data_IF_891976654935
#
_entry.id   IF_891976654935
#
_cell.length_a   1.000
_cell.length_b   1.000
_cell.length_c   1.000
_cell.angle_alpha   90.00
_cell.angle_beta   90.00
_cell.angle_gamma   90.00
#
_symmetry.space_group_name_H-M   'P 1'
#
loop_
_entity.id
_entity.type
_entity.pdbx_description
1 polymer ?
#
# COMPACT_ATOMS: atom_id res chain seq x y z
N UNK A 1 -22.69 -12.73 5.77
CA UNK A 1 -21.73 -12.57 4.94
C UNK A 1 -20.63 -11.19 5.43
N UNK A 2 -21.49 -9.79 5.55
CA UNK A 2 -20.76 -9.06 6.26
C UNK A 2 -19.24 -8.91 6.78
N UNK A 3 -19.28 -9.53 8.19
CA UNK A 3 -18.06 -10.25 9.10
C UNK A 3 -16.89 -10.93 8.01
N UNK A 4 -17.31 -11.64 7.16
CA UNK A 4 -16.31 -12.28 6.29
C UNK A 4 -15.44 -10.94 5.49
N UNK A 5 -16.64 -10.33 5.37
CA UNK A 5 -16.04 -8.99 4.20
C UNK A 5 -15.33 -8.33 5.10
N UNK A 6 -15.51 -7.41 5.76
CA UNK A 6 -14.92 -6.88 6.79
C UNK A 6 -13.46 -7.23 6.94
N UNK A 7 -12.91 -8.61 7.31
CA UNK A 7 -11.89 -9.47 7.94
C UNK A 7 -11.46 -9.13 6.46
N UNK A 8 -11.64 -9.37 5.55
CA UNK A 8 -11.04 -9.83 4.15
C UNK A 8 -10.44 -8.15 4.00
N UNK A 9 -11.36 -7.63 4.17
CA UNK A 9 -11.30 -5.93 3.61
C UNK A 9 -10.20 -5.19 4.46
N UNK A 10 -10.12 -5.93 5.89
CA UNK A 10 -8.90 -5.06 6.78
C UNK A 10 -7.40 -5.60 6.41
N UNK A 11 -7.75 -7.08 6.19
CA UNK A 11 -6.54 -7.90 5.54
C UNK A 11 -5.45 -7.29 4.55
N UNK A 12 -6.59 -7.16 3.31
CA UNK A 12 -5.68 -6.15 2.10
C UNK A 12 -5.68 -4.94 2.46
N UNK A 13 -5.94 -4.05 3.19
CA UNK A 13 -5.62 -2.60 4.01
C UNK A 13 -4.14 -3.40 4.13
N UNK A 14 -4.14 -4.05 5.70
CA UNK A 14 -2.82 -4.26 6.10
C UNK A 14 -1.66 -4.75 5.04
N UNK A 15 -2.49 -5.71 4.39
CA UNK A 15 -1.50 -6.08 3.36
C UNK A 15 -0.56 -5.16 2.33
N UNK A 16 -0.87 -3.50 2.13
CA UNK A 16 -0.77 -2.45 1.61
C UNK A 16 0.29 -1.93 2.10
N UNK A 17 0.28 -2.04 4.33
CA UNK A 17 1.10 -1.19 4.72
C UNK A 17 2.42 -2.37 4.23
N UNK A 18 2.35 -3.28 4.77
CA UNK A 18 3.84 -3.98 4.36
C UNK A 18 4.26 -4.14 2.93
N UNK A 19 3.61 -3.95 1.47
CA UNK A 19 3.84 -3.96 0.68
C UNK A 19 4.30 -2.67 0.21
N UNK A 20 4.10 -1.36 1.19
CA UNK A 20 4.80 -0.22 0.58
C UNK A 20 6.15 0.21 1.93
N UNK A 21 6.39 -0.87 2.77
CA UNK A 21 7.63 -1.16 3.26
C UNK A 21 7.73 -0.57 4.32
N UNK A 22 6.55 0.13 4.99
CA UNK A 22 6.41 0.68 6.39
C UNK A 22 6.94 -0.28 7.30
N UNK A 23 6.37 -1.36 7.48
CA UNK A 23 6.69 -2.63 8.61
C UNK A 23 8.16 -2.75 8.75
N UNK A 24 8.70 -2.72 7.45
CA UNK A 24 10.27 -2.95 7.91
C UNK A 24 10.61 -1.29 8.02
N UNK A 25 10.33 -0.27 7.42
CA UNK A 25 10.71 1.01 8.15
C UNK A 25 10.61 1.47 9.62
N UNK A 26 9.12 0.97 10.14
CA UNK A 26 8.99 1.47 11.37
C UNK A 26 9.57 0.33 12.20
N UNK A 27 9.98 -1.15 11.90
CA UNK A 27 10.50 -1.76 12.81
C UNK A 27 8.98 -2.58 13.72
N UNK A 28 7.85 -2.87 12.70
CA UNK A 28 6.68 -3.03 13.16
C UNK A 28 6.31 -2.40 14.51
N UNK A 29 6.49 -1.40 14.68
CA UNK A 29 6.12 0.01 15.55
C UNK A 29 4.79 0.54 15.26
N UNK A 30 4.04 0.15 15.58
CA UNK A 30 2.58 0.55 15.45
C UNK A 30 2.13 1.99 15.67
N UNK A 31 2.60 2.86 16.63
CA UNK A 31 2.64 4.21 16.88
C UNK A 31 3.83 5.01 15.63
N UNK A 32 4.74 4.69 15.07
CA UNK A 32 5.38 5.10 14.17
C UNK A 32 4.71 4.92 12.55
N UNK A 33 3.81 3.47 12.17
CA UNK A 33 3.72 3.63 11.30
C UNK A 33 2.05 4.46 11.42
N UNK A 34 1.18 4.55 12.60
CA UNK A 34 -0.04 5.36 12.48
C UNK A 34 0.44 6.86 12.56
N UNK A 35 1.23 7.13 12.92
CA UNK A 35 2.24 9.03 12.74
C UNK A 35 2.17 8.95 10.86
N UNK A 36 3.16 7.71 10.52
CA UNK A 36 2.94 8.24 9.26
C UNK A 36 1.81 8.22 8.91
N UNK A 37 1.12 7.19 8.61
CA UNK A 37 -0.77 7.81 7.95
C UNK A 37 -1.10 8.85 8.67
N UNK A 38 -1.16 9.39 9.49
CA UNK A 38 -1.66 10.41 10.10
C UNK A 38 -1.25 11.90 9.16
N UNK A 39 -0.05 11.70 9.38
CA UNK A 39 1.30 12.74 8.49
C UNK A 39 0.65 12.81 6.92
N UNK A 40 0.19 11.80 6.63
CA UNK A 40 -0.26 11.78 5.02
C UNK A 40 -1.84 11.97 4.87
N UNK A 41 -2.39 11.87 6.05
CA UNK A 41 -4.25 12.36 5.94
C UNK A 41 -3.92 13.98 6.22
N UNK A 42 -2.69 14.50 6.96
CA UNK A 42 -3.05 16.39 7.03
C UNK A 42 -2.22 16.23 5.79
N UNK A 43 -1.83 16.12 4.87
CA UNK A 43 -0.73 16.39 3.69
C UNK A 43 -1.94 16.69 2.62
N UNK A 44 -3.08 15.45 2.64
CA UNK A 44 -3.84 15.38 1.88
C UNK A 44 -5.10 15.99 2.00
N UNK A 45 -5.42 16.99 3.05
CA UNK A 45 -6.37 17.63 3.74
C UNK A 45 -5.89 18.82 3.58
N UNK A 46 -5.09 19.34 3.47
CA UNK A 46 -3.83 20.80 3.16
C UNK A 46 -4.34 21.47 1.95
N UNK A 47 -4.08 22.45 1.75
CA UNK A 47 -4.28 23.76 0.69
C UNK A 47 -4.69 23.11 -0.96
N UNK A 48 -3.84 21.99 -1.08
CA UNK A 48 -3.62 21.72 -2.47
C UNK A 48 -3.97 19.67 -2.30
N UNK A 49 -5.02 19.83 -1.45
CA UNK A 49 -5.49 18.47 -1.15
C UNK A 49 -6.08 17.65 -2.54
N UNK A 50 -6.46 18.09 -3.27
CA UNK A 50 -7.19 17.60 -5.05
C UNK A 50 -6.14 16.67 -5.85
N UNK A 51 -4.70 18.24 -5.85
CA UNK A 51 -3.68 17.27 -6.69
C UNK A 51 -2.63 16.08 -6.16
N UNK A 52 -2.69 16.17 -4.79
CA UNK A 52 -1.97 15.29 -3.84
C UNK A 52 -2.77 14.01 -4.03
N UNK A 53 -3.93 13.45 -4.14
CA UNK A 53 -4.61 12.76 -4.00
C UNK A 53 -4.52 12.12 -5.41
N UNK A 54 -4.59 12.90 -6.11
CA UNK A 54 -4.53 12.28 -7.77
C UNK A 54 -3.15 11.65 -7.95
N UNK A 55 -1.89 12.32 -7.32
CA UNK A 55 -1.36 11.81 -7.73
C UNK A 55 -0.95 10.49 -6.99
N UNK A 56 -0.86 10.32 -5.78
CA UNK A 56 -0.80 9.19 -5.22
C UNK A 56 -1.82 8.09 -5.90
N UNK A 57 -3.00 8.33 -6.41
CA UNK A 57 -3.15 7.11 -7.03
C UNK A 57 -2.29 6.91 -8.50
N UNK A 58 -2.00 7.84 -9.16
CA UNK A 58 -1.21 7.40 -10.45
C UNK A 58 -0.13 6.85 -9.74
N UNK A 59 0.63 7.33 -8.67
CA UNK A 59 1.66 6.66 -8.06
C UNK A 59 1.72 5.14 -8.05
N UNK A 60 0.51 4.67 -6.95
CA UNK A 60 -0.07 3.70 -6.51
C UNK A 60 -0.20 2.55 -7.64
N UNK A 61 -0.55 2.90 -8.65
CA UNK A 61 -1.16 2.43 -10.17
C UNK A 61 0.00 1.74 -10.64
N UNK A 62 0.96 2.93 -10.75
CA UNK A 62 2.67 2.38 -11.33
C UNK A 62 3.00 1.33 -10.51
N UNK A 63 3.16 1.17 -9.30
CA UNK A 63 3.92 0.41 -8.41
C UNK A 63 2.81 -0.76 -8.79
N UNK A 64 1.63 -1.35 -8.36
CA UNK A 64 0.84 -2.23 -8.57
C UNK A 64 1.20 -2.71 -10.37
N UNK A 65 1.43 -2.67 -10.94
CA UNK A 65 1.60 -2.89 -12.66
C UNK A 65 3.04 -2.86 -12.39
N UNK A 66 3.76 -2.42 -12.68
CA UNK A 66 5.51 -2.88 -12.50
C UNK A 66 5.65 -4.54 -11.64
N UNK A 67 4.65 -4.35 -10.13
CA UNK A 67 5.13 -5.24 -9.52
C UNK A 67 4.46 -6.77 -10.29
N UNK A 68 3.18 -6.58 -11.00
CA UNK A 68 2.49 -7.49 -11.59
C UNK A 68 3.21 -8.02 -13.10
N UNK A 69 3.96 -6.71 -13.64
CA UNK A 69 5.28 -7.31 -14.57
C UNK A 69 5.76 -8.29 -13.98
N UNK A 70 6.44 -7.85 -12.90
CA UNK A 70 8.04 -8.54 -12.79
C UNK A 70 7.37 -10.36 -12.20
N UNK A 71 6.01 -9.85 -11.50
CA UNK A 71 5.35 -11.72 -11.17
C UNK A 71 5.29 -11.88 -12.53
N UNK A 72 4.91 -11.34 -13.88
CA UNK A 72 4.62 -12.33 -15.55
C UNK A 72 5.57 -12.45 -15.97
N UNK A 73 6.87 -11.71 -15.39
CA UNK A 73 8.33 -11.86 -16.46
C UNK A 73 9.42 -12.89 -15.48
N UNK A 74 8.45 -13.38 -14.34
CA UNK A 74 9.17 -14.43 -13.53
C UNK A 74 9.17 -15.80 -14.97
N UNK A 75 10.21 -16.13 -15.20
CA UNK A 75 10.81 -17.15 -15.67
C UNK A 75 9.47 -18.46 -15.25
N UNK A 76 9.28 -18.77 -16.92
CA UNK A 76 8.75 -20.01 -17.15
C UNK A 76 10.00 -21.06 -17.70
N UNK A 77 10.57 -21.83 -16.37
CA UNK A 77 11.39 -22.92 -16.90
C UNK A 77 11.43 -23.46 -15.77
N UNK A 78 11.19 -25.36 -16.17
CA UNK A 78 10.91 -26.34 -14.81
C UNK A 78 12.45 -26.44 -14.10
N UNK A 79 12.76 -26.26 -12.97
CA UNK A 79 13.59 -26.41 -12.32
C UNK A 79 13.18 -27.08 -10.85
N UNK A 80 13.66 -28.27 -11.19
CA UNK A 80 12.93 -29.98 -9.66
C UNK A 80 12.11 -29.77 -8.89
#
# INVERSE_FOLDING_TARGET
MQRRERTRHLIELGGLVQKAGLVELADDDRATIYGALLELVGRARGDDAGDTLALWRRRGKRAFDAESEAMEKGDGGPGY
#
